data_IF_762693762093
#
_entry.id   IF_762693762093
#
_cell.length_a   1.000
_cell.length_b   1.000
_cell.length_c   1.000
_cell.angle_alpha   90.00
_cell.angle_beta   90.00
_cell.angle_gamma   90.00
#
_symmetry.space_group_name_H-M   'P 1'
#
loop_
_entity.id
_entity.type
_entity.pdbx_description
1 polymer ?
#
# COMPACT_ATOMS: atom_id res chain seq x y z
N UNK A 1 2.08 -25.45 -14.11
CA UNK A 1 1.13 -25.30 -15.18
C UNK A 1 -0.05 -24.12 -14.71
N UNK A 2 -0.55 -22.97 -14.99
CA UNK A 2 -1.53 -21.81 -14.78
C UNK A 2 -2.64 -23.20 -15.53
N UNK A 3 -4.31 -23.09 -15.31
CA UNK A 3 -4.75 -23.19 -15.61
C UNK A 3 -6.30 -22.25 -15.50
N UNK A 4 -6.41 -21.94 -16.70
CA UNK A 4 -7.54 -20.90 -16.35
C UNK A 4 -8.92 -21.40 -16.10
N UNK A 5 -9.30 -21.23 -15.30
CA UNK A 5 -10.89 -22.19 -14.62
C UNK A 5 -12.34 -21.32 -14.91
N UNK A 6 -12.20 -19.83 -16.20
CA UNK A 6 -13.48 -19.28 -15.62
C UNK A 6 -12.98 -18.11 -16.81
N UNK A 7 -13.66 -17.31 -17.24
CA UNK A 7 -13.55 -16.28 -18.18
C UNK A 7 -13.24 -14.98 -17.06
N UNK A 8 -12.42 -14.35 -18.36
CA UNK A 8 -12.23 -13.00 -18.02
C UNK A 8 -13.64 -11.96 -17.47
N UNK A 9 -13.39 -11.50 -15.81
CA UNK A 9 -14.44 -10.42 -15.21
C UNK A 9 -13.91 -9.28 -14.80
N UNK A 10 -14.44 -8.45 -15.18
CA UNK A 10 -14.39 -6.87 -14.75
C UNK A 10 -14.61 -6.74 -13.05
N UNK A 11 -12.86 -6.76 -12.13
CA UNK A 11 -13.53 -6.55 -10.40
C UNK A 11 -13.44 -4.99 -10.06
N UNK A 12 -13.08 -4.19 -10.91
CA UNK A 12 -12.84 -2.53 -11.03
C UNK A 12 -13.04 -2.36 -12.06
N UNK A 13 -13.82 -1.30 -12.32
CA UNK A 13 -13.89 -0.62 -13.49
C UNK A 13 -13.52 1.07 -13.15
N UNK A 14 -12.64 1.61 -13.51
CA UNK A 14 -12.14 2.77 -12.99
C UNK A 14 -13.56 4.20 -13.45
N UNK A 15 -13.71 3.75 -14.90
CA UNK A 15 -14.89 4.72 -14.81
C UNK A 15 -16.22 5.33 -14.39
N UNK A 16 -16.37 3.80 -13.59
CA UNK A 16 -17.40 4.02 -12.59
C UNK A 16 -17.57 3.66 -11.27
N UNK A 17 -16.42 2.99 -10.81
CA UNK A 17 -16.38 2.50 -9.32
C UNK A 17 -15.26 3.24 -9.04
N UNK A 18 -14.59 4.37 -9.40
CA UNK A 18 -13.39 5.33 -8.87
C UNK A 18 -14.17 5.97 -7.84
N UNK A 19 -13.41 6.13 -6.60
CA UNK A 19 -14.08 7.05 -5.61
C UNK A 19 -13.58 9.10 -5.94
N UNK A 20 -12.88 9.18 -6.93
CA UNK A 20 -12.13 10.27 -7.45
C UNK A 20 -11.88 9.98 -8.68
N UNK A 21 -10.61 11.17 -8.90
CA UNK A 21 -10.19 11.90 -10.79
C UNK A 21 -9.44 10.25 -10.51
N UNK A 22 -8.26 10.02 -10.11
CA UNK A 22 -7.40 8.83 -10.77
C UNK A 22 -7.62 8.14 -9.30
N UNK A 23 -7.79 6.50 -9.44
CA UNK A 23 -8.07 5.59 -8.27
C UNK A 23 -8.57 4.12 -9.38
N UNK A 24 -6.99 4.22 -9.81
CA UNK A 24 -6.33 2.85 -10.35
C UNK A 24 -5.22 2.33 -9.69
N UNK A 25 -5.57 0.84 -9.67
CA UNK A 25 -4.64 -0.24 -8.72
C UNK A 25 -3.09 -0.23 -9.23
N UNK A 26 -1.76 0.08 -8.63
CA UNK A 26 -1.08 0.28 -8.74
C UNK A 26 -0.06 -1.18 -8.09
N UNK A 27 -0.23 -1.73 -7.16
CA UNK A 27 0.06 -2.97 -6.61
C UNK A 27 -0.88 -4.24 -6.88
N UNK A 28 -0.40 -5.37 -7.08
CA UNK A 28 -1.09 -6.54 -7.20
C UNK A 28 -2.01 -6.34 -6.43
N UNK A 29 -3.47 -7.17 -6.86
CA UNK A 29 -4.53 -6.77 -5.64
C UNK A 29 -4.19 -8.03 -5.22
N UNK A 30 -4.65 -8.09 -3.95
CA UNK A 30 -4.75 -9.04 -2.38
C UNK A 30 -5.83 -9.24 -1.60
N UNK A 31 -6.45 -10.30 -1.37
CA UNK A 31 -7.34 -10.16 -0.70
C UNK A 31 -7.42 -11.75 0.92
N UNK A 32 -8.62 -11.01 1.34
CA UNK A 32 -8.15 -11.86 2.95
C UNK A 32 -9.49 -12.25 3.41
N UNK A 33 -9.71 -12.77 4.30
CA UNK A 33 -11.05 -13.04 4.87
C UNK A 33 -11.00 -12.21 6.12
N UNK A 34 -12.13 -11.51 6.72
CA UNK A 34 -11.61 -10.91 8.07
C UNK A 34 -13.17 -12.13 8.92
N UNK A 35 -12.82 -11.54 10.46
CA UNK A 35 -13.58 -12.51 11.11
C UNK A 35 -15.03 -12.37 11.14
N UNK A 36 -15.56 -11.26 10.75
CA UNK A 36 -16.73 -11.50 10.02
C UNK A 36 -17.76 -11.99 9.12
N UNK A 37 -16.79 -12.64 8.36
CA UNK A 37 -16.93 -13.67 6.95
C UNK A 37 -16.59 -12.92 6.09
N UNK A 38 -16.41 -11.69 5.96
CA UNK A 38 -16.19 -10.34 4.59
C UNK A 38 -15.22 -11.15 4.11
N UNK A 39 -14.56 -10.72 2.60
CA UNK A 39 -13.67 -11.01 1.76
C UNK A 39 -13.28 -9.77 1.67
N UNK A 40 -12.05 -9.07 1.85
CA UNK A 40 -11.48 -7.65 1.45
C UNK A 40 -10.47 -8.16 0.76
N UNK A 41 -10.60 -7.37 -0.80
CA UNK A 41 -9.62 -7.19 -1.82
C UNK A 41 -9.02 -5.81 -1.45
N UNK A 42 -7.52 -5.88 -1.20
CA UNK A 42 -6.62 -4.24 -1.34
C UNK A 42 -5.69 -4.49 -2.47
N UNK A 43 -6.04 -3.28 -3.39
CA UNK A 43 -5.52 -2.75 -4.53
C UNK A 43 -5.56 -1.61 -4.52
N UNK A 44 -4.48 -0.79 -3.58
CA UNK A 44 -4.20 0.45 -3.30
C UNK A 44 -3.67 1.47 -4.68
N UNK A 45 -4.04 2.63 -4.26
CA UNK A 45 -3.45 3.56 -5.67
C UNK A 45 -3.58 4.86 -5.14
N UNK A 46 -2.44 6.04 -5.13
CA UNK A 46 -2.35 7.04 -5.47
C UNK A 46 -3.71 7.53 -6.25
N UNK A 47 -4.31 9.03 -4.94
CA UNK A 47 -5.25 9.58 -5.07
C UNK A 47 -4.81 10.53 -5.67
N UNK A 48 -5.64 11.54 -7.18
CA UNK A 48 -5.38 12.35 -7.69
C UNK A 48 -6.56 12.97 -7.10
N UNK A 49 -6.57 14.08 -6.77
CA UNK A 49 -8.39 15.39 -6.51
C UNK A 49 -7.65 16.16 -7.39
N UNK A 50 -8.34 16.90 -8.15
CA UNK A 50 -7.65 17.98 -8.99
C UNK A 50 -7.71 19.58 -8.24
N UNK A 51 -7.05 20.47 -7.91
CA UNK A 51 -6.64 21.02 -7.19
C UNK A 51 -6.06 21.00 -5.95
N UNK A 52 -5.56 19.54 -5.85
CA UNK A 52 -5.16 19.38 -4.10
C UNK A 52 -4.12 18.36 -4.23
N UNK A 53 -3.14 18.82 -3.17
CA UNK A 53 -2.06 17.78 -2.93
C UNK A 53 -2.37 16.33 -3.47
N UNK A 54 -1.51 15.24 -4.38
CA UNK A 54 -1.29 13.94 -4.61
C UNK A 54 -1.70 13.07 -2.94
N UNK A 55 -2.79 12.81 -2.49
CA UNK A 55 -2.67 11.50 -1.54
C UNK A 55 -2.67 10.13 -2.17
N UNK A 56 -1.52 9.72 -1.43
CA UNK A 56 -1.79 8.07 -1.18
C UNK A 56 -2.33 7.81 -0.31
N UNK A 57 -3.45 6.91 -0.31
CA UNK A 57 -4.67 6.38 0.44
C UNK A 57 -4.90 4.98 -0.11
N UNK A 58 -4.90 4.35 1.24
CA UNK A 58 -5.46 2.90 1.56
C UNK A 58 -6.57 2.73 1.15
N UNK A 59 -7.69 2.16 0.10
CA UNK A 59 -9.02 2.04 0.04
C UNK A 59 -8.95 0.27 -0.22
N UNK A 60 -10.51 -0.47 0.38
CA UNK A 60 -10.28 -1.63 -0.32
C UNK A 60 -11.69 -1.76 -0.87
N UNK A 61 -12.06 -3.32 -1.28
CA UNK A 61 -13.48 -3.88 -1.86
C UNK A 61 -13.69 -4.28 -0.92
N UNK A 62 -14.85 -4.58 -0.65
CA UNK A 62 -15.15 -5.57 0.60
C UNK A 62 -17.15 -6.36 -0.07
N UNK A 63 -16.80 -7.38 0.19
CA UNK A 63 -17.91 -8.05 0.06
C UNK A 63 -18.04 -9.53 0.52
N UNK A 64 -18.96 -10.57 0.44
CA UNK A 64 -19.26 -11.81 1.01
C UNK A 64 -18.32 -12.92 0.27
N UNK A 65 -17.53 -12.52 -1.41
CA UNK A 65 -17.18 -13.63 -1.64
C UNK A 65 -16.03 -12.54 -2.06
N UNK A 66 -15.78 -13.40 -3.53
CA UNK A 66 -14.62 -12.01 -4.33
C UNK A 66 -15.29 -11.85 -5.53
N UNK A 67 -16.65 -12.51 -6.04
CA UNK A 67 -17.59 -11.95 -6.91
C UNK A 67 -18.15 -11.18 -6.67
N UNK A 68 -18.49 -11.15 -5.27
CA UNK A 68 -19.23 -9.62 -4.72
C UNK A 68 -18.34 -8.25 -4.27
N UNK A 69 -17.29 -8.38 -4.28
CA UNK A 69 -16.59 -7.14 -3.57
C UNK A 69 -17.25 -5.80 -4.59
N UNK A 70 -17.21 -5.05 -3.43
CA UNK A 70 -17.18 -3.35 -4.52
C UNK A 70 -16.24 -2.40 -3.55
N UNK A 71 -15.78 -1.75 -4.35
CA UNK A 71 -14.93 -0.91 -4.02
C UNK A 71 -15.54 0.49 -3.14
N UNK A 72 -15.08 0.18 -1.99
CA UNK A 72 -15.01 1.34 -0.53
C UNK A 72 -14.52 2.65 -0.16
N UNK A 73 -14.95 3.72 -0.72
CA UNK A 73 -14.45 5.13 -0.59
C UNK A 73 -13.91 5.37 0.72
N UNK A 74 -14.24 4.60 1.76
CA UNK A 74 -13.47 5.25 2.98
C UNK A 74 -12.12 4.59 2.87
N UNK A 75 -11.18 5.62 3.18
CA UNK A 75 -9.79 5.43 3.37
C UNK A 75 -9.61 4.46 4.77
N UNK A 76 -8.87 3.68 4.60
CA UNK A 76 -8.57 2.26 5.53
C UNK A 76 -6.90 3.03 6.04
N UNK A 77 -6.12 3.60 5.33
CA UNK A 77 -4.68 4.27 5.48
C UNK A 77 -4.55 5.64 4.87
N UNK A 78 -4.36 6.55 5.55
CA UNK A 78 -3.49 7.79 4.83
C UNK A 78 -2.22 7.51 4.80
N UNK A 79 -1.39 8.51 3.39
CA UNK A 79 -0.03 8.67 4.40
C UNK A 79 0.69 9.80 4.50
N UNK A 80 1.23 9.34 5.49
CA UNK A 80 1.84 10.48 6.68
C UNK A 80 2.60 12.16 5.77
N UNK A 81 3.62 11.66 5.16
CA UNK A 81 4.11 12.49 3.81
C UNK A 81 5.06 13.21 4.49
N UNK A 82 5.68 12.31 5.59
CA UNK A 82 6.95 12.55 6.60
C UNK A 82 8.17 13.21 5.16
N UNK A 83 8.75 14.79 5.40
CA UNK A 83 10.27 15.19 4.49
C UNK A 83 10.95 14.14 5.41
N UNK A 84 11.69 13.69 6.13
CA UNK A 84 12.98 13.27 6.49
C UNK A 84 12.49 11.64 6.00
N UNK A 85 13.92 11.60 5.19
CA UNK A 85 13.57 9.73 4.43
C UNK A 85 13.62 8.61 5.32
N UNK A 86 14.44 9.43 6.40
CA UNK A 86 15.10 8.20 7.65
C UNK A 86 13.38 7.76 8.64
N UNK A 87 12.96 8.40 7.97
CA UNK A 87 11.77 8.07 8.79
C UNK A 87 10.46 6.88 7.83
N UNK A 88 10.85 6.74 6.60
CA UNK A 88 9.80 5.36 6.08
C UNK A 88 8.72 5.61 5.88
N UNK A 89 8.20 7.06 5.77
CA UNK A 89 6.76 7.62 5.76
C UNK A 89 6.43 8.81 4.89
N UNK A 90 6.69 8.57 4.00
CA UNK A 90 5.87 9.60 2.66
C UNK A 90 4.68 8.96 2.27
N UNK A 91 5.13 8.51 1.26
CA UNK A 91 4.04 7.92 0.44
C UNK A 91 3.85 6.52 0.77
N UNK A 92 2.82 5.82 1.01
CA UNK A 92 2.13 4.75 1.18
C UNK A 92 0.99 3.50 0.96
N UNK A 93 1.43 2.41 -0.02
CA UNK A 93 0.60 1.85 -0.14
C UNK A 93 0.18 0.33 0.15
N UNK A 94 -1.02 0.34 1.39
CA UNK A 94 -0.93 -1.25 1.59
C UNK A 94 -1.04 -2.30 0.74
N UNK A 95 -0.64 -3.39 0.68
CA UNK A 95 0.17 -4.35 -0.19
C UNK A 95 0.27 -5.31 -0.09
N UNK A 96 0.67 -6.49 0.98
CA UNK A 96 0.23 -7.40 1.65
C UNK A 96 -0.07 -7.80 2.71
N UNK A 97 -1.34 -7.77 2.57
CA UNK A 97 -1.90 -8.83 3.92
C UNK A 97 -2.09 -10.01 4.46
N UNK A 98 -1.89 -10.17 5.68
CA UNK A 98 -2.32 -11.30 6.33
C UNK A 98 -2.80 -11.61 7.63
N UNK A 99 -3.27 -12.42 7.91
CA UNK A 99 -4.44 -13.02 9.50
C UNK A 99 -4.62 -14.46 9.61
N UNK A 100 -4.42 -14.75 10.85
CA UNK A 100 -4.83 -16.03 11.16
C UNK A 100 -5.88 -15.94 11.68
N UNK A 101 -6.39 -14.61 12.07
CA UNK A 101 -7.76 -14.74 12.94
C UNK A 101 -9.32 -13.72 12.51
N UNK A 102 -8.99 -13.40 11.14
CA UNK A 102 -9.67 -11.94 10.68
C UNK A 102 -10.05 -10.87 11.25
N UNK A 103 -9.26 -10.84 12.54
CA UNK A 103 -9.63 -9.82 13.49
C UNK A 103 -8.32 -8.83 13.41
N UNK A 104 -7.46 -9.34 13.50
CA UNK A 104 -5.82 -8.60 13.78
C UNK A 104 -5.38 -8.76 12.02
N UNK A 105 -5.01 -8.10 10.86
CA UNK A 105 -4.31 -8.34 10.25
C UNK A 105 -3.18 -7.31 9.96
N UNK A 106 -2.12 -7.85 9.46
CA UNK A 106 -0.65 -7.34 9.62
C UNK A 106 -0.55 -6.88 7.57
N UNK A 107 -0.05 -5.91 7.35
CA UNK A 107 0.23 -5.61 5.93
C UNK A 107 1.69 -5.14 5.93
N UNK A 108 2.45 -5.49 4.71
CA UNK A 108 3.38 -5.30 4.64
C UNK A 108 3.10 -3.62 3.35
N UNK A 109 3.80 -2.50 4.12
CA UNK A 109 3.10 -1.26 2.68
C UNK A 109 4.69 -1.33 2.25
N UNK A 110 3.95 -1.07 1.29
CA UNK A 110 5.45 -0.36 0.02
C UNK A 110 5.09 1.31 0.13
N UNK A 111 6.18 1.55 0.49
CA UNK A 111 6.66 3.28 1.47
C UNK A 111 7.75 3.61 0.23
N UNK A 112 7.33 4.86 -0.69
CA UNK A 112 8.11 5.86 -1.41
C UNK A 112 8.23 7.10 -0.74
N UNK A 113 9.75 7.25 -0.77
CA UNK A 113 10.20 8.52 -0.35
C UNK A 113 10.27 9.62 -1.66
N UNK A 114 9.67 10.79 -1.84
CA UNK A 114 9.98 11.35 -3.33
C UNK A 114 10.74 12.75 -2.76
N UNK A 115 11.94 12.77 -2.66
CA UNK A 115 12.50 13.71 -2.50
C UNK A 115 12.47 15.18 -3.25
N UNK A 116 11.57 15.07 -4.47
CA UNK A 116 11.30 16.18 -5.94
C UNK A 116 10.33 16.57 -4.91
N UNK A 117 9.75 16.45 -4.11
CA UNK A 117 8.41 16.96 -3.49
C UNK A 117 8.65 17.62 -2.26
N UNK A 118 9.65 17.52 -1.62
CA UNK A 118 9.77 17.91 -0.05
C UNK A 118 10.95 18.82 -0.61
N UNK A 119 11.05 20.34 -0.22
CA UNK A 119 12.00 21.48 -0.30
C UNK A 119 13.21 21.16 0.38
N UNK A 120 14.27 21.12 -0.56
CA UNK A 120 15.75 20.86 -0.67
C UNK A 120 16.35 19.24 -0.59
N UNK A 121 15.49 18.31 -0.59
CA UNK A 121 15.38 17.30 -0.96
C UNK A 121 16.01 16.72 -2.38
N UNK A 122 15.53 17.25 -3.31
CA UNK A 122 16.02 17.54 -4.39
C UNK A 122 16.94 17.91 -5.08
N UNK A 123 18.14 18.67 -5.10
CA UNK A 123 18.05 19.87 -5.80
C UNK A 123 18.32 19.88 -7.19
N UNK A 124 18.03 18.44 -7.98
CA UNK A 124 17.81 18.43 -9.47
C UNK A 124 16.96 18.20 -9.74
N UNK A 125 15.69 18.41 -8.55
CA UNK A 125 14.04 18.35 -8.99
C UNK A 125 13.75 17.12 -10.04
N UNK A 126 14.47 16.59 -10.11
CA UNK A 126 14.38 14.95 -11.20
C UNK A 126 14.01 14.13 -10.16
N UNK A 127 12.38 13.37 -10.35
CA UNK A 127 11.69 12.80 -9.42
C UNK A 127 12.47 11.44 -9.87
N UNK A 128 13.35 10.81 -10.45
CA UNK A 128 14.14 9.61 -11.30
C UNK A 128 15.42 9.20 -10.27
N UNK A 129 16.10 10.52 -10.02
CA UNK A 129 17.23 10.47 -9.48
C UNK A 129 17.40 10.56 -7.79
N UNK A 130 15.83 11.26 -7.10
CA UNK A 130 15.36 11.38 -5.42
C UNK A 130 13.92 10.45 -5.12
N UNK A 131 14.04 9.52 -6.09
CA UNK A 131 12.89 8.11 -5.48
C UNK A 131 13.77 7.46 -4.36
N UNK A 132 13.31 6.83 -3.16
CA UNK A 132 13.90 5.44 -2.50
C UNK A 132 12.36 4.71 -2.34
N UNK A 133 12.85 3.77 -2.29
CA UNK A 133 11.56 2.89 -1.94
C UNK A 133 11.93 1.38 -0.17
N UNK A 134 10.82 1.21 0.64
CA UNK A 134 11.31 0.65 1.03
C UNK A 134 9.94 -0.09 1.33
N UNK A 135 10.06 -1.09 2.12
CA UNK A 135 8.84 -1.90 3.30
C UNK A 135 9.27 -1.59 4.57
N UNK A 136 7.56 -1.19 4.51
CA UNK A 136 7.26 -1.27 6.30
C UNK A 136 5.68 -2.07 6.41
N UNK A 137 5.41 -1.60 8.28
CA UNK A 137 4.38 -2.55 8.75
C UNK A 137 3.90 -2.26 8.84
N UNK A 138 2.48 -2.02 8.30
CA UNK A 138 1.02 -1.72 9.08
C UNK A 138 0.11 -2.49 9.77
N UNK A 139 -0.26 -2.84 10.90
CA UNK A 139 -1.20 -3.37 11.70
C UNK A 139 -3.04 -2.68 11.64
N UNK A 140 -4.00 -3.38 11.39
CA UNK A 140 -5.13 -3.45 11.91
C UNK A 140 -5.70 -4.55 12.78
N UNK A 141 -6.31 -3.37 13.65
CA UNK A 141 -6.64 -4.23 15.06
C UNK A 141 -8.14 -4.38 15.17
N UNK A 142 -8.85 -4.31 13.83
CA UNK A 142 -10.22 -3.52 13.80
C UNK A 142 -11.06 -4.63 12.74
N UNK A 143 -10.08 -5.39 12.39
CA UNK A 143 -11.05 -6.42 11.20
C UNK A 143 -10.52 -5.96 10.12
N UNK A 144 -9.86 -4.77 9.76
CA UNK A 144 -9.28 -4.36 8.23
C UNK A 144 -9.63 -3.10 7.84
N UNK A 145 -10.64 -2.71 8.91
CA UNK A 145 -11.11 -1.02 9.17
C UNK A 145 -10.48 0.15 8.38
N UNK A 146 -9.34 -0.37 9.55
CA UNK A 146 -8.12 0.78 9.39
C UNK A 146 -6.99 0.23 9.70
N UNK A 147 -6.02 0.71 9.20
CA UNK A 147 -4.75 0.07 9.63
C UNK A 147 -3.75 1.41 9.77
N UNK A 148 -2.83 1.08 10.80
CA UNK A 148 -1.82 2.39 11.06
C UNK A 148 -0.55 1.05 11.54
N UNK A 149 0.61 2.33 11.51
CA UNK A 149 2.08 1.51 11.89
C UNK A 149 2.46 2.21 12.89
N UNK A 150 3.67 1.74 13.51
CA UNK A 150 4.46 2.09 14.30
C UNK A 150 5.14 3.28 14.19
N UNK A 151 5.51 4.06 15.70
CA UNK A 151 5.51 5.15 15.16
C UNK A 151 7.01 5.39 14.56
N UNK A 152 7.50 6.03 13.74
CA UNK A 152 8.89 6.03 12.46
C UNK A 152 9.91 6.24 13.35
N UNK A 153 11.03 5.55 13.02
CA UNK A 153 11.03 4.81 11.93
C UNK A 153 10.77 3.11 12.83
N UNK A 154 10.11 2.63 13.50
CA UNK A 154 10.29 1.72 13.99
C UNK A 154 9.19 0.55 13.41
N UNK A 155 8.31 0.73 12.42
CA UNK A 155 7.76 0.24 11.38
C UNK A 155 8.45 -0.27 10.46
N UNK A 156 9.60 -0.04 10.14
CA UNK A 156 10.59 -0.67 8.91
C UNK A 156 10.88 -2.10 8.84
N UNK A 157 10.58 -2.70 7.75
CA UNK A 157 10.86 -4.15 7.52
C UNK A 157 12.20 -4.37 6.74
N UNK A 158 11.97 -3.42 5.46
CA UNK A 158 12.82 -3.92 4.99
C UNK A 158 13.30 -2.57 3.83
N UNK A 159 14.69 -2.29 3.86
CA UNK A 159 15.37 -1.43 3.06
C UNK A 159 16.87 -1.88 3.02
N UNK A 160 17.47 -0.71 1.28
CA UNK A 160 18.78 -0.68 1.18
C UNK A 160 19.64 -0.65 2.43
N UNK A 161 20.67 -1.09 3.01
CA UNK A 161 21.25 -0.39 3.62
C UNK A 161 22.02 0.83 3.77
N UNK A 162 21.71 1.67 3.02
CA UNK A 162 22.18 2.49 2.73
C UNK A 162 21.31 4.15 3.06
N UNK A 163 21.36 5.77 3.34
CA UNK A 163 20.40 6.00 3.58
C UNK A 163 20.06 6.44 2.14
N UNK A 164 18.99 7.56 2.39
CA UNK A 164 18.67 8.57 1.28
C UNK A 164 20.09 9.43 0.91
N UNK A 165 19.90 9.29 -0.43
CA UNK A 165 21.09 10.39 -1.02
C UNK A 165 20.11 11.34 -1.89
N UNK A 166 20.24 12.58 -1.71
CA UNK A 166 19.73 13.53 -2.72
C UNK A 166 20.38 13.29 -4.41
N UNK A 167 19.90 12.99 -5.45
CA UNK A 167 20.04 12.92 -6.60
C UNK A 167 21.06 11.68 -7.11
N UNK A 168 20.99 10.99 -5.98
CA UNK A 168 22.23 9.45 -6.08
C UNK A 168 21.66 8.49 -7.65
N UNK A 169 20.30 8.69 -7.57
CA UNK A 169 19.63 7.93 -8.27
C UNK A 169 19.20 7.14 -7.75
N UNK A 170 17.80 6.09 -8.53
CA UNK A 170 16.62 5.35 -7.79
C UNK A 170 17.21 4.08 -6.69
N UNK A 171 16.74 3.95 -5.42
CA UNK A 171 17.06 3.00 -4.21
C UNK A 171 16.26 2.77 -3.84
N UNK A 172 16.24 0.77 -4.21
CA UNK A 172 14.69 0.48 -4.35
C UNK A 172 14.65 -1.07 -3.29
N UNK A 173 13.57 -1.11 -3.02
CA UNK A 173 12.83 -2.60 -2.60
C UNK A 173 11.87 -1.89 -2.68
N UNK A 174 11.04 -2.58 -3.77
CA UNK A 174 9.95 -2.00 -4.35
C UNK A 174 8.74 -2.35 -4.08
N UNK A 175 8.43 -3.83 -4.29
CA UNK A 175 7.41 -4.41 -4.06
C UNK A 175 7.31 -5.76 -3.45
N UNK A 176 6.29 -5.56 -1.78
CA UNK A 176 6.29 -6.55 -0.80
C UNK A 176 5.63 -7.96 -1.70
N UNK A 177 6.18 -8.85 -1.23
CA UNK A 177 5.96 -10.34 -1.13
C UNK A 177 4.79 -10.81 -0.38
N UNK A 178 4.43 -11.74 -0.54
CA UNK A 178 3.54 -12.34 0.28
C UNK A 178 4.02 -12.78 1.72
N UNK A 179 3.39 -12.10 2.81
CA UNK A 179 3.43 -13.10 3.91
C UNK A 179 2.65 -14.23 4.05
N UNK A 180 3.86 -15.30 4.55
CA UNK A 180 3.17 -16.39 4.76
C UNK A 180 3.87 -17.42 5.81
N UNK A 181 2.44 -17.98 6.66
CA UNK A 181 2.86 -18.25 8.22
C UNK A 181 3.52 -19.96 7.75
N UNK A 182 4.52 -20.16 8.60
CA UNK A 182 4.94 -21.39 8.03
C UNK A 182 4.84 -22.11 10.03
N UNK A 183 4.07 -23.34 10.24
CA UNK A 183 3.95 -23.75 11.76
C UNK A 183 5.53 -24.17 12.61
N UNK A 184 6.26 -23.93 11.94
CA UNK A 184 7.35 -24.18 12.06
C UNK A 184 8.84 -22.97 12.14
N UNK A 185 8.35 -22.22 11.90
CA UNK A 185 9.19 -20.70 12.35
C UNK A 185 9.14 -19.68 13.24
N UNK A 186 8.85 -20.53 14.51
CA UNK A 186 9.63 -20.43 16.01
C UNK A 186 7.96 -19.69 16.44
#
# INVERSE_FOLDING_TARGET
MVKILGPEEIVFDSTIDRCGGKDIPDLPARAFRDADGKVQLIATHLFFKEGKPNYTTGRRMIGDTLDSVKHDCNIIMNSDKDPDPSKFNDREWLASTYTLDGKTIYALVHMEYHGEEHPGQCPSGDREKCVNTSITLAISTDKGRTYSHATAPDHLVATLPYPYEPDAGPSAISCPSNIIYNPKDG
#
